data_IF_558141944032
#
_entry.id   IF_558141944032
#
_cell.length_a   1.000
_cell.length_b   1.000
_cell.length_c   1.000
_cell.angle_alpha   90.00
_cell.angle_beta   90.00
_cell.angle_gamma   90.00
#
_symmetry.space_group_name_H-M   'P 1'
#
loop_
_entity.id
_entity.type
_entity.pdbx_description
1 polymer ?
#
# COMPACT_ATOMS: atom_id res chain seq x y z
N UNK A 1 -37.21 3.98 20.65
CA UNK A 1 -35.81 3.76 21.22
C UNK A 1 -35.96 2.13 21.33
N UNK A 2 -36.50 1.16 20.17
CA UNK A 2 -36.72 -0.10 20.62
C UNK A 2 -36.91 -1.19 19.74
N UNK A 3 -36.68 -0.59 18.14
CA UNK A 3 -37.00 -1.30 17.40
C UNK A 3 -35.90 -1.89 16.94
N UNK A 4 -34.32 -1.89 17.37
CA UNK A 4 -32.71 -2.10 17.44
C UNK A 4 -32.85 -3.72 17.83
N UNK A 5 -33.83 -3.87 18.94
CA UNK A 5 -33.91 -5.16 19.94
C UNK A 5 -34.77 -6.59 19.54
N UNK A 6 -35.84 -5.91 18.15
CA UNK A 6 -36.72 -6.65 17.96
C UNK A 6 -36.13 -7.02 16.80
N UNK A 7 -35.71 -6.41 15.79
CA UNK A 7 -34.95 -6.92 14.88
C UNK A 7 -33.31 -7.52 15.29
N UNK A 8 -32.99 -7.41 16.28
CA UNK A 8 -31.59 -8.40 16.77
C UNK A 8 -32.20 -9.86 17.19
N UNK A 9 -33.75 -9.62 17.43
CA UNK A 9 -34.33 -11.20 18.16
C UNK A 9 -35.03 -12.03 16.90
N UNK A 10 -35.61 -11.06 15.34
CA UNK A 10 -36.21 -11.75 14.48
C UNK A 10 -35.07 -12.38 13.16
N UNK A 11 -33.40 -11.99 13.81
CA UNK A 11 -32.16 -12.46 13.00
C UNK A 11 -31.74 -13.65 14.01
N UNK A 12 -31.99 -14.16 15.31
CA UNK A 12 -31.63 -14.61 15.78
C UNK A 12 -32.47 -15.94 15.93
N UNK A 13 -34.28 -15.73 15.22
CA UNK A 13 -34.87 -16.49 14.38
C UNK A 13 -34.70 -17.35 13.12
N UNK A 14 -33.56 -16.90 12.36
CA UNK A 14 -33.28 -17.60 11.24
C UNK A 14 -32.77 -18.80 12.03
N UNK A 15 -33.81 -20.12 11.15
CA UNK A 15 -32.95 -21.08 11.45
C UNK A 15 -32.30 -21.53 10.65
N UNK A 16 -30.65 -21.30 11.31
CA UNK A 16 -29.38 -22.17 10.70
C UNK A 16 -30.11 -23.62 9.89
N UNK A 17 -30.41 -23.61 9.00
CA UNK A 17 -30.14 -25.17 8.78
C UNK A 17 -29.09 -25.82 8.77
N UNK A 18 -29.55 -26.63 9.88
CA UNK A 18 -28.46 -27.64 9.87
C UNK A 18 -27.74 -28.26 8.94
N UNK A 19 -25.95 -27.94 8.72
CA UNK A 19 -25.09 -28.38 7.91
C UNK A 19 -25.47 -30.05 7.44
N UNK A 20 -26.12 -30.41 6.53
CA UNK A 20 -26.20 -31.95 6.05
C UNK A 20 -24.81 -32.87 6.04
N UNK A 21 -25.02 -34.03 6.46
CA UNK A 21 -24.06 -35.50 6.51
C UNK A 21 -22.68 -34.56 5.48
N UNK A 22 -23.27 -34.73 4.20
CA UNK A 22 -22.26 -34.63 3.08
C UNK A 22 -21.96 -33.43 3.24
N UNK A 23 -21.64 -32.19 3.36
CA UNK A 23 -21.53 -30.92 3.58
C UNK A 23 -20.42 -30.86 4.94
N UNK A 24 -20.98 -31.92 6.08
CA UNK A 24 -19.94 -31.41 7.14
C UNK A 24 -18.43 -32.90 6.52
N UNK A 25 -18.53 -33.44 5.74
CA UNK A 25 -17.43 -34.33 4.65
C UNK A 25 -16.75 -33.58 4.07
N UNK A 26 -17.38 -33.14 3.48
CA UNK A 26 -16.86 -32.12 2.22
C UNK A 26 -15.61 -31.21 3.04
N UNK A 27 -16.59 -30.56 4.39
CA UNK A 27 -15.82 -29.46 5.22
C UNK A 27 -14.76 -30.42 6.25
N UNK A 28 -14.40 -31.66 6.22
CA UNK A 28 -13.59 -32.28 6.62
C UNK A 28 -12.20 -32.43 5.27
N UNK A 29 -12.91 -32.82 4.54
CA UNK A 29 -11.91 -33.14 3.40
C UNK A 29 -10.87 -32.13 3.44
N UNK A 30 -11.92 -30.55 3.12
CA UNK A 30 -10.94 -29.45 2.87
C UNK A 30 -9.65 -29.14 4.25
N UNK A 31 -10.01 -29.62 5.35
CA UNK A 31 -9.57 -29.32 6.41
C UNK A 31 -8.30 -30.50 6.83
N UNK A 32 -9.01 -31.54 6.30
CA UNK A 32 -7.45 -32.34 6.00
C UNK A 32 -6.52 -32.10 4.78
N UNK A 33 -6.83 -31.30 3.68
CA UNK A 33 -5.59 -30.94 2.98
C UNK A 33 -5.10 -29.60 3.86
N UNK A 34 -5.49 -29.17 4.59
CA UNK A 34 -4.73 -28.12 5.58
C UNK A 34 -3.94 -28.53 6.74
N UNK A 35 -4.34 -29.78 7.53
CA UNK A 35 -3.54 -30.32 8.20
C UNK A 35 -2.04 -30.56 8.06
N UNK A 36 -1.29 -30.45 8.92
CA UNK A 36 0.07 -31.13 8.53
C UNK A 36 0.26 -32.38 9.24
N UNK A 37 -0.71 -32.88 10.35
CA UNK A 37 -0.50 -34.48 11.28
C UNK A 37 -1.91 -34.78 11.81
N UNK A 38 -1.57 -35.72 11.64
CA UNK A 38 -3.04 -36.18 12.72
C UNK A 38 -3.37 -35.06 13.75
N UNK A 39 -2.65 -35.10 14.63
CA UNK A 39 -2.87 -34.41 15.80
C UNK A 39 -3.44 -33.04 15.38
N UNK A 40 -2.83 -32.35 14.47
CA UNK A 40 -3.60 -31.04 14.23
C UNK A 40 -4.96 -31.20 13.04
N UNK A 41 -5.03 -32.45 12.42
CA UNK A 41 -6.61 -32.29 12.16
C UNK A 41 -7.44 -32.47 13.21
N UNK A 42 -7.07 -33.25 14.10
CA UNK A 42 -8.14 -33.57 15.50
C UNK A 42 -8.24 -32.39 15.97
N UNK A 43 -7.29 -31.58 16.21
CA UNK A 43 -7.53 -30.17 16.88
C UNK A 43 -8.32 -29.43 15.65
N UNK A 44 -8.26 -28.93 14.58
CA UNK A 44 -8.79 -28.46 13.86
C UNK A 44 -10.48 -28.67 13.38
N UNK A 45 -10.71 -30.39 13.38
CA UNK A 45 -12.02 -30.61 13.39
C UNK A 45 -12.66 -30.38 14.46
N UNK A 46 -12.10 -30.64 15.42
CA UNK A 46 -12.60 -30.31 17.03
C UNK A 46 -12.83 -28.89 17.30
N UNK A 47 -12.09 -28.01 16.48
CA UNK A 47 -12.56 -26.44 16.69
C UNK A 47 -13.68 -25.79 15.99
N UNK A 48 -13.75 -26.80 14.79
CA UNK A 48 -15.26 -25.84 13.72
C UNK A 48 -15.93 -27.32 13.92
N UNK A 49 -16.03 -28.13 14.56
CA UNK A 49 -17.14 -28.88 15.36
C UNK A 49 -17.67 -30.12 14.26
N UNK A 50 -16.46 -30.03 13.48
CA UNK A 50 -16.75 -31.22 12.21
C UNK A 50 -16.36 -32.67 13.29
N UNK A 51 -16.98 -33.56 12.19
CA UNK A 51 -17.08 -35.40 12.83
C UNK A 51 -15.30 -35.79 13.12
N UNK A 52 -15.15 -35.42 14.57
CA UNK A 52 -13.60 -36.34 14.75
C UNK A 52 -13.00 -37.48 15.36
N UNK A 53 -14.27 -38.21 15.01
CA UNK A 53 -14.09 -39.56 15.96
C UNK A 53 -12.66 -40.18 14.72
N UNK A 54 -12.17 -41.00 15.53
CA UNK A 54 -10.93 -42.03 15.23
C UNK A 54 -11.44 -42.49 13.88
N UNK A 55 -12.49 -43.58 13.31
CA UNK A 55 -12.85 -43.72 12.16
C UNK A 55 -12.88 -42.50 10.85
N UNK A 56 -13.24 -41.48 11.56
CA UNK A 56 -12.84 -40.26 9.98
C UNK A 56 -11.82 -39.92 10.06
N UNK A 57 -11.30 -39.61 11.09
CA UNK A 57 -9.91 -39.64 11.02
C UNK A 57 -8.87 -40.50 10.20
N UNK A 58 -8.80 -41.94 10.19
CA UNK A 58 -8.30 -42.87 9.54
C UNK A 58 -8.59 -42.99 8.03
N UNK A 59 -10.38 -42.28 7.79
CA UNK A 59 -10.75 -41.79 6.62
C UNK A 59 -10.16 -40.92 5.71
N UNK A 60 -9.56 -39.57 6.67
CA UNK A 60 -8.96 -38.22 6.15
C UNK A 60 -7.58 -38.27 6.05
N UNK A 61 -7.06 -38.88 6.81
CA UNK A 61 -5.36 -39.54 6.61
C UNK A 61 -4.47 -39.51 5.69
N UNK A 62 -5.24 -40.44 4.41
CA UNK A 62 -4.80 -40.18 3.01
C UNK A 62 -4.70 -38.90 2.53
N UNK A 63 -5.41 -38.28 2.87
CA UNK A 63 -5.99 -36.71 2.74
C UNK A 63 -4.92 -35.17 3.33
N UNK A 64 -3.96 -36.15 4.13
CA UNK A 64 -3.08 -35.04 4.67
C UNK A 64 -2.07 -34.69 3.57
N UNK A 65 -1.82 -33.54 3.44
CA UNK A 65 -1.01 -32.80 2.60
C UNK A 65 0.56 -33.44 3.51
N UNK A 66 1.01 -34.50 3.18
CA UNK A 66 2.74 -35.09 3.20
C UNK A 66 3.42 -34.03 2.63
N UNK A 67 4.25 -33.18 2.86
CA UNK A 67 5.11 -32.28 3.20
C UNK A 67 6.65 -33.00 1.78
N UNK A 68 6.16 -34.42 1.67
CA UNK A 68 7.33 -35.26 1.30
C UNK A 68 7.01 -36.36 -0.05
N UNK A 69 5.62 -35.69 -0.43
CA UNK A 69 5.49 -36.46 -1.97
C UNK A 69 5.69 -35.48 -3.11
N UNK A 70 6.20 -33.94 -2.94
CA UNK A 70 6.98 -33.18 -4.09
C UNK A 70 8.37 -32.78 -3.60
N UNK A 71 9.18 -33.69 -2.91
CA UNK A 71 9.95 -32.98 -2.69
C UNK A 71 10.92 -34.42 -3.19
N UNK A 72 11.58 -33.94 -4.60
CA UNK A 72 13.08 -34.78 -5.01
C UNK A 72 14.13 -34.86 -3.66
N UNK A 73 14.35 -35.56 -3.18
CA UNK A 73 15.24 -36.28 -2.14
C UNK A 73 16.41 -35.40 -2.64
N UNK A 74 16.83 -34.46 -1.50
CA UNK A 74 18.03 -33.57 -2.04
C UNK A 74 18.52 -33.39 -0.37
N UNK A 75 19.66 -33.93 -0.54
CA UNK A 75 20.98 -33.63 0.70
C UNK A 75 20.70 -32.19 1.70
N UNK A 76 21.06 -32.37 2.52
CA UNK A 76 21.07 -31.33 3.49
C UNK A 76 21.48 -29.54 3.02
N UNK A 77 20.47 -29.17 2.62
CA UNK A 77 20.11 -27.78 2.04
C UNK A 77 21.01 -26.77 3.35
N UNK A 78 21.69 -26.38 3.45
CA UNK A 78 22.32 -25.65 3.82
C UNK A 78 23.28 -24.90 3.27
N UNK A 79 23.89 -25.27 1.90
CA UNK A 79 24.91 -24.95 1.25
C UNK A 79 24.62 -23.78 -0.25
N UNK A 80 22.99 -24.42 -0.50
CA UNK A 80 23.11 -23.57 -2.17
C UNK A 80 22.48 -22.40 -2.29
N UNK A 81 21.76 -21.61 -1.18
CA UNK A 81 21.50 -19.93 -0.85
C UNK A 81 22.17 -19.52 -1.18
N UNK A 82 23.59 -19.44 -0.14
CA UNK A 82 25.38 -19.00 -0.16
C UNK A 82 25.73 -18.95 -1.29
N UNK A 83 25.67 -19.95 -2.46
CA UNK A 83 25.92 -20.28 -3.38
C UNK A 83 25.57 -19.82 -4.74
N UNK A 84 23.86 -19.65 -4.60
CA UNK A 84 23.12 -18.52 -5.44
C UNK A 84 23.41 -16.93 -4.98
N UNK A 85 23.47 -17.07 -3.92
CA UNK A 85 24.12 -15.12 -3.57
C UNK A 85 25.09 -14.93 -3.99
N UNK A 86 26.29 -15.72 -3.97
CA UNK A 86 27.99 -15.80 -4.24
C UNK A 86 27.59 -15.51 -5.86
N UNK A 87 27.10 -16.24 -6.64
CA UNK A 87 27.10 -16.36 -7.70
C UNK A 87 26.71 -15.19 -8.49
N UNK A 88 25.74 -14.56 -7.84
CA UNK A 88 25.05 -12.96 -7.93
C UNK A 88 25.49 -11.82 -7.97
N UNK A 89 26.28 -12.10 -6.79
CA UNK A 89 27.27 -11.00 -6.39
C UNK A 89 29.07 -11.18 -7.42
N UNK A 90 29.29 -11.90 -7.70
CA UNK A 90 30.13 -12.18 -8.60
C UNK A 90 29.67 -11.59 -10.41
N UNK A 91 28.32 -11.94 -10.68
CA UNK A 91 27.79 -11.65 -12.07
C UNK A 91 27.56 -10.57 -11.87
N UNK A 92 27.18 -9.71 -10.78
CA UNK A 92 27.39 -8.19 -10.82
C UNK A 92 29.05 -7.39 -10.31
N UNK A 93 30.10 -8.20 -10.43
CA UNK A 93 31.39 -7.72 -10.33
C UNK A 93 32.11 -7.45 -9.21
N UNK A 94 31.58 -8.22 -8.46
CA UNK A 94 32.40 -8.34 -7.07
C UNK A 94 33.75 -8.89 -6.93
N UNK A 95 34.30 -8.95 -6.29
CA UNK A 95 35.63 -9.83 -5.94
C UNK A 95 35.47 -10.88 -5.34
N UNK A 96 36.18 -11.89 -5.96
CA UNK A 96 35.37 -13.47 -5.12
C UNK A 96 36.22 -13.33 -3.51
N UNK A 97 37.12 -12.61 -3.67
CA UNK A 97 37.76 -12.15 -1.85
C UNK A 97 36.56 -11.95 -1.16
N UNK A 98 35.56 -10.25 -1.71
CA UNK A 98 35.19 -9.87 -1.36
C UNK A 98 33.56 -10.77 -0.91
N UNK A 99 32.81 -11.60 -1.91
CA UNK A 99 32.08 -12.56 -1.52
C UNK A 99 32.39 -13.22 -0.76
N UNK A 100 33.43 -13.85 -0.76
CA UNK A 100 33.96 -15.18 0.52
C UNK A 100 33.85 -14.75 1.90
N UNK A 101 34.83 -13.51 2.24
CA UNK A 101 34.57 -12.58 3.32
C UNK A 101 33.12 -11.82 3.78
N UNK A 102 32.11 -11.81 2.93
CA UNK A 102 30.67 -11.19 3.39
C UNK A 102 29.62 -12.24 3.72
N UNK A 103 29.78 -13.43 2.46
CA UNK A 103 29.35 -14.66 3.12
C UNK A 103 29.83 -15.63 4.19
N UNK A 104 30.94 -15.26 4.43
CA UNK A 104 31.75 -16.83 5.20
C UNK A 104 31.84 -18.33 4.44
N UNK A 105 32.05 -18.16 3.36
CA UNK A 105 32.06 -19.06 2.44
C UNK A 105 33.73 -19.75 2.21
N UNK A 106 34.03 -21.01 2.73
CA UNK A 106 34.91 -22.15 2.16
C UNK A 106 35.37 -21.67 0.73
N UNK A 107 36.35 -22.06 0.12
CA UNK A 107 37.31 -22.17 -0.67
C UNK A 107 36.62 -22.79 -1.46
N UNK A 108 35.96 -24.05 -1.62
CA UNK A 108 35.14 -25.04 -1.78
C UNK A 108 33.43 -24.30 -2.72
N UNK A 109 33.15 -24.12 -1.67
CA UNK A 109 32.02 -23.19 -1.75
C UNK A 109 32.15 -21.81 -3.11
N UNK A 110 33.08 -21.36 -3.02
CA UNK A 110 33.43 -20.18 -3.72
C UNK A 110 33.71 -20.51 -5.20
N UNK A 111 34.24 -21.59 -5.38
CA UNK A 111 34.63 -22.24 -6.84
C UNK A 111 33.45 -22.69 -7.20
N UNK A 112 32.07 -23.52 -6.05
CA UNK A 112 31.03 -23.92 -7.08
C UNK A 112 30.05 -22.83 -7.35
N UNK A 113 30.19 -21.46 -6.61
CA UNK A 113 29.89 -19.96 -6.98
C UNK A 113 30.08 -19.68 -8.41
N UNK A 114 31.47 -19.34 -8.37
CA UNK A 114 32.07 -19.18 -10.10
C UNK A 114 31.79 -19.98 -11.04
N UNK A 115 31.94 -21.37 -10.62
CA UNK A 115 31.04 -22.58 -11.38
C UNK A 115 29.61 -22.05 -12.44
N UNK A 116 28.79 -21.74 -11.41
CA UNK A 116 27.44 -21.50 -11.44
C UNK A 116 26.97 -20.03 -11.85
N UNK A 117 28.41 -19.50 -11.78
CA UNK A 117 28.21 -17.58 -12.36
C UNK A 117 28.68 -18.37 -13.78
N UNK A 118 28.91 -19.20 -14.38
CA UNK A 118 29.68 -19.35 -15.92
C UNK A 118 30.88 -18.30 -16.42
N UNK A 119 31.33 -18.00 -15.01
CA UNK A 119 32.57 -17.39 -15.20
C UNK A 119 33.88 -18.12 -15.36
N UNK A 120 35.10 -17.83 -16.12
CA UNK A 120 36.33 -18.56 -16.33
C UNK A 120 36.86 -19.57 -14.80
N UNK A 121 36.77 -20.21 -14.13
CA UNK A 121 37.69 -20.44 -12.94
C UNK A 121 38.81 -19.85 -13.09
N UNK A 122 39.25 -19.29 -12.58
CA UNK A 122 41.23 -19.34 -12.30
C UNK A 122 41.45 -20.03 -11.41
N UNK A 123 42.30 -20.52 -12.76
CA UNK A 123 42.97 -21.81 -13.01
C UNK A 123 44.21 -21.61 -11.66
N UNK A 124 44.52 -22.02 -11.06
CA UNK A 124 45.80 -22.30 -10.03
C UNK A 124 46.81 -22.19 -10.91
N UNK A 125 47.37 -20.86 -11.13
CA UNK A 125 48.96 -21.25 -11.27
C UNK A 125 49.72 -20.76 -10.13
N UNK A 126 50.68 -21.70 -9.93
CA UNK A 126 51.93 -21.64 -8.35
C UNK A 126 52.30 -19.97 -8.54
N UNK A 127 52.55 -19.64 -7.11
CA UNK A 127 53.54 -18.78 -6.96
C UNK A 127 54.58 -17.83 -7.21
N UNK A 128 54.95 -16.79 -7.51
CA UNK A 128 56.15 -16.68 -7.49
C UNK A 128 56.28 -15.61 -6.12
N UNK A 129 57.29 -15.81 -5.32
CA UNK A 129 57.72 -15.06 -4.20
C UNK A 129 57.88 -13.60 -4.18
N UNK A 130 56.91 -12.70 -3.19
CA UNK A 130 57.89 -12.02 -2.40
C UNK A 130 58.65 -10.79 -3.40
N UNK A 131 58.04 -9.48 -3.46
CA UNK A 131 58.51 -7.88 -2.65
C UNK A 131 57.95 -6.64 -3.49
N UNK A 132 56.54 -6.24 -2.15
CA UNK A 132 57.50 -5.35 -2.07
C UNK A 132 57.35 -3.68 -2.74
N UNK A 133 56.40 -3.20 -2.34
CA UNK A 133 55.75 -1.51 -1.92
C UNK A 133 54.12 -1.37 -1.97
N UNK A 134 54.55 -0.80 -0.82
CA UNK A 134 53.46 0.42 0.10
C UNK A 134 53.72 1.81 -1.33
N UNK A 135 51.88 2.07 -1.15
CA UNK A 135 51.44 3.67 -1.25
C UNK A 135 50.34 3.23 -1.36
N UNK A 136 49.37 4.14 0.05
CA UNK A 136 47.75 4.92 -0.18
C UNK A 136 48.53 6.01 -0.79
N UNK A 137 47.51 6.57 -1.89
CA UNK A 137 46.39 7.47 -1.39
C UNK A 137 45.01 7.73 -1.56
N UNK A 138 44.17 8.34 -0.92
CA UNK A 138 42.72 9.60 -1.30
C UNK A 138 41.98 8.75 -1.66
N UNK A 139 41.08 8.96 -0.72
CA UNK A 139 39.82 9.14 -0.90
C UNK A 139 39.73 10.48 -2.27
N UNK A 140 38.80 9.88 -2.92
CA UNK A 140 38.18 10.35 -4.16
C UNK A 140 36.34 10.17 -3.70
N UNK A 141 35.59 11.47 -3.42
CA UNK A 141 34.28 10.81 -3.14
C UNK A 141 34.21 11.18 -4.63
N UNK A 142 33.15 10.23 -5.27
CA UNK A 142 32.25 9.86 -5.89
C UNK A 142 31.19 10.89 -5.90
N UNK A 143 30.88 11.11 -7.06
CA UNK A 143 29.91 11.86 -7.20
C UNK A 143 28.35 11.17 -7.03
N UNK A 144 27.55 11.21 -7.11
CA UNK A 144 25.93 10.85 -6.82
C UNK A 144 26.46 10.72 -7.91
N UNK A 145 25.63 9.25 -8.92
CA UNK A 145 25.10 9.85 -10.47
C UNK A 145 23.85 9.75 -10.35
N UNK A 146 23.46 10.87 -11.30
CA UNK A 146 22.12 11.81 -11.61
C UNK A 146 21.19 10.25 -12.56
N UNK A 147 20.35 9.53 -11.72
CA UNK A 147 19.55 8.49 -12.16
C UNK A 147 18.82 8.57 -13.37
N UNK A 148 19.26 9.64 -14.47
CA UNK A 148 18.50 9.40 -15.91
C UNK A 148 19.34 8.52 -17.07
N UNK A 149 20.62 7.98 -16.84
CA UNK A 149 21.29 7.34 -17.89
C UNK A 149 21.15 5.84 -18.34
N UNK A 150 20.29 5.13 -16.66
CA UNK A 150 19.90 4.18 -16.71
C UNK A 150 18.90 3.72 -17.49
N UNK A 151 17.71 4.34 -17.55
CA UNK A 151 16.01 4.55 -18.22
C UNK A 151 17.05 4.36 -19.95
N UNK A 152 17.65 5.01 -20.67
CA UNK A 152 18.10 4.87 -22.10
C UNK A 152 18.82 4.17 -22.17
N UNK A 153 19.86 3.19 -20.81
CA UNK A 153 20.38 2.63 -21.42
C UNK A 153 18.95 0.65 -21.82
N UNK A 154 18.51 0.83 -20.77
CA UNK A 154 17.98 -0.16 -20.71
C UNK A 154 16.75 -0.05 -22.20
N UNK A 155 16.52 0.64 -22.86
CA UNK A 155 14.79 0.88 -23.82
C UNK A 155 16.31 0.92 -25.09
N UNK A 156 17.64 1.37 -24.86
CA UNK A 156 18.62 0.77 -26.26
C UNK A 156 18.92 -0.71 -26.24
N UNK A 157 18.80 -0.92 -25.52
CA UNK A 157 19.13 -3.00 -25.04
C UNK A 157 18.38 -3.42 -25.56
N UNK A 158 16.54 -3.23 -25.12
CA UNK A 158 15.38 -3.71 -25.79
C UNK A 158 15.00 -2.94 -27.28
N UNK A 159 15.73 -1.93 -27.60
CA UNK A 159 15.94 -1.93 -29.14
C UNK A 159 16.47 -2.55 -29.87
N UNK A 160 17.74 -2.96 -29.43
CA UNK A 160 18.74 -4.28 -29.72
C UNK A 160 17.90 -5.51 -29.75
N UNK A 161 17.56 -5.85 -28.65
CA UNK A 161 16.93 -7.40 -28.98
C UNK A 161 16.04 -7.50 -29.73
N UNK A 162 15.15 -6.44 -29.67
CA UNK A 162 13.68 -6.55 -31.21
C UNK A 162 13.91 -6.72 -32.09
N UNK A 163 15.96 -6.27 -32.50
CA UNK A 163 15.87 -6.51 -34.22
C UNK A 163 16.60 -7.56 -34.17
N UNK A 164 17.18 -8.50 -33.35
CA UNK A 164 17.87 -9.74 -32.66
C UNK A 164 17.45 -10.88 -33.97
N UNK A 165 18.55 -11.27 -34.63
CA UNK A 165 17.39 -12.76 -35.53
C UNK A 165 17.39 -13.73 -34.78
N UNK A 166 17.57 -13.80 -33.62
CA UNK A 166 17.22 -14.77 -32.48
C UNK A 166 15.74 -14.25 -32.28
N UNK A 167 14.79 -15.32 -32.52
CA UNK A 167 13.25 -15.65 -31.93
C UNK A 167 13.41 -15.11 -30.67
N UNK A 168 14.02 -15.99 -29.59
CA UNK A 168 14.22 -16.48 -27.84
C UNK A 168 14.30 -14.90 -27.66
N UNK A 169 15.25 -14.07 -27.97
CA UNK A 169 15.77 -12.85 -27.57
C UNK A 169 14.46 -11.51 -27.97
N UNK A 170 13.94 -11.36 -28.88
CA UNK A 170 12.40 -11.26 -29.56
C UNK A 170 11.50 -11.17 -28.58
N UNK A 171 11.21 -12.43 -28.00
CA UNK A 171 9.75 -12.32 -27.42
C UNK A 171 10.85 -12.10 -26.12
N UNK A 172 11.71 -12.09 -25.40
CA UNK A 172 11.96 -11.60 -24.13
C UNK A 172 12.02 -9.92 -23.76
N UNK A 173 12.19 -9.23 -25.10
CA UNK A 173 12.38 -8.36 -24.93
C UNK A 173 10.83 -7.50 -25.26
N UNK A 174 9.87 -8.33 -25.93
CA UNK A 174 8.47 -8.34 -25.58
C UNK A 174 8.00 -8.01 -24.36
N UNK A 175 8.41 -9.18 -23.54
CA UNK A 175 8.15 -9.62 -22.46
C UNK A 175 8.54 -8.56 -21.06
N UNK A 176 9.88 -8.62 -21.23
CA UNK A 176 10.09 -7.27 -20.80
C UNK A 176 9.66 -6.00 -20.48
N UNK A 177 8.99 -5.61 -21.93
CA UNK A 177 8.39 -4.41 -21.86
C UNK A 177 7.06 -3.87 -21.52
N UNK A 178 6.08 -5.74 -21.67
CA UNK A 178 4.66 -5.69 -21.22
C UNK A 178 4.99 -5.59 -19.21
N UNK A 179 5.98 -6.28 -18.91
CA UNK A 179 6.17 -6.31 -17.40
C UNK A 179 6.39 -4.77 -16.72
N UNK A 180 7.66 -3.72 -17.52
CA UNK A 180 7.68 -2.74 -17.03
C UNK A 180 6.59 -1.61 -17.48
N UNK A 181 5.61 -1.99 -18.25
CA UNK A 181 4.16 -1.04 -18.37
C UNK A 181 3.37 -1.82 -16.96
N UNK A 182 3.50 -2.72 -16.90
CA UNK A 182 2.75 -2.96 -15.68
C UNK A 182 3.33 -2.79 -14.01
N UNK A 183 4.22 -2.54 -14.22
CA UNK A 183 4.91 -1.77 -13.22
C UNK A 183 4.90 -0.33 -13.48
N UNK A 184 4.67 0.50 -14.35
CA UNK A 184 4.83 1.37 -14.23
C UNK A 184 3.01 2.20 -13.94
N UNK A 185 1.86 1.22 -14.50
CA UNK A 185 0.91 1.21 -14.25
C UNK A 185 0.07 0.91 -13.11
N UNK A 186 0.85 -0.36 -12.26
CA UNK A 186 1.49 0.04 -10.88
C UNK A 186 1.36 0.82 -10.15
N UNK A 187 2.52 1.30 -10.33
CA UNK A 187 2.71 2.70 -9.58
C UNK A 187 2.34 4.10 -9.62
N UNK A 188 1.59 3.87 -10.55
CA UNK A 188 0.37 5.12 -10.64
C UNK A 188 -0.45 4.92 -10.07
N UNK A 189 -0.84 3.35 -10.07
CA UNK A 189 -2.09 3.57 -9.05
C UNK A 189 -2.06 3.56 -7.82
N UNK A 190 -0.41 3.12 -7.42
CA UNK A 190 -0.63 3.73 -5.74
C UNK A 190 0.05 4.78 -5.79
N UNK A 191 0.38 5.68 -6.78
CA UNK A 191 0.50 7.16 -6.28
C UNK A 191 -0.86 7.75 -6.22
N UNK A 192 -1.75 7.44 -7.46
CA UNK A 192 -3.18 8.07 -7.00
C UNK A 192 -3.64 7.37 -5.75
N UNK A 193 -3.80 6.32 -5.03
CA UNK A 193 -4.17 5.75 -3.56
C UNK A 193 -3.85 6.94 -3.07
N UNK A 194 -2.18 7.09 -2.38
CA UNK A 194 -2.10 7.83 -1.56
C UNK A 194 -2.21 9.25 -1.95
N UNK A 195 -2.67 9.60 -2.79
CA UNK A 195 -3.12 11.19 -3.38
C UNK A 195 -4.20 11.42 -2.65
N UNK A 196 -5.34 10.32 -3.35
CA UNK A 196 -6.88 10.32 -2.72
C UNK A 196 -6.63 10.35 -0.91
N UNK A 197 -5.53 9.23 -0.15
CA UNK A 197 -5.15 9.05 0.54
C UNK A 197 -4.79 10.22 1.81
N UNK A 198 -4.25 11.06 1.23
CA UNK A 198 -3.91 12.05 1.61
C UNK A 198 -5.05 13.38 1.50
N UNK A 199 -5.91 13.62 0.44
CA UNK A 199 -6.89 14.29 0.49
C UNK A 199 -7.99 13.87 1.62
N UNK A 200 -8.59 12.32 2.00
CA UNK A 200 -9.09 12.42 3.07
C UNK A 200 -8.41 12.56 4.61
N UNK A 201 -7.08 12.75 4.51
CA UNK A 201 -6.36 13.26 5.65
C UNK A 201 -6.84 14.71 6.01
N UNK A 202 -6.81 15.49 5.07
CA UNK A 202 -6.49 16.34 5.13
C UNK A 202 -7.94 17.05 5.63
N UNK A 203 -9.29 16.38 4.97
CA UNK A 203 -10.63 17.17 4.83
C UNK A 203 -11.03 16.64 6.53
N UNK A 204 -10.32 14.92 6.60
CA UNK A 204 -10.75 14.98 8.49
C UNK A 204 -9.99 16.00 9.12
N UNK A 205 -8.83 16.32 8.93
CA UNK A 205 -8.44 17.75 9.49
C UNK A 205 -8.95 18.98 9.55
N UNK A 206 -9.85 19.26 8.60
CA UNK A 206 -10.43 20.37 8.40
C UNK A 206 -11.89 20.24 9.00
N UNK A 207 -12.51 18.91 9.26
CA UNK A 207 -13.93 18.43 10.26
C UNK A 207 -13.37 18.46 11.46
N UNK A 208 -12.73 18.24 12.07
CA UNK A 208 -11.93 18.23 13.28
C UNK A 208 -12.02 19.67 13.31
N UNK A 209 -11.21 20.43 12.73
CA UNK A 209 -11.06 22.38 13.56
C UNK A 209 -12.05 22.67 13.05
N UNK A 210 -13.29 22.06 12.18
CA UNK A 210 -14.41 23.02 12.20
C UNK A 210 -15.58 22.74 13.10
N UNK A 211 -15.08 21.64 13.52
CA UNK A 211 -15.99 20.50 15.35
C UNK A 211 -15.35 21.80 16.17
N UNK A 212 -14.13 21.61 16.25
CA UNK A 212 -13.94 22.41 17.78
C UNK A 212 -13.74 23.97 17.69
N UNK A 213 -14.16 24.76 16.41
CA UNK A 213 -14.53 26.00 16.44
C UNK A 213 -16.28 25.94 16.63
N UNK A 214 -16.93 24.70 16.59
CA UNK A 214 -18.57 25.13 17.00
C UNK A 214 -18.64 24.25 18.29
N UNK A 215 -17.66 23.47 18.85
CA UNK A 215 -17.50 23.40 20.27
C UNK A 215 -17.03 24.76 20.82
N UNK A 216 -16.19 25.95 21.23
CA UNK A 216 -15.69 26.86 21.11
C UNK A 216 -16.98 27.87 20.98
N UNK A 217 -17.78 28.21 20.23
CA UNK A 217 -18.99 28.79 19.95
C UNK A 217 -19.88 28.79 20.72
N UNK A 218 -20.38 27.19 21.02
CA UNK A 218 -20.98 26.51 22.03
C UNK A 218 -21.04 26.75 23.00
N UNK A 219 -19.59 26.49 23.62
CA UNK A 219 -18.92 26.98 25.02
C UNK A 219 -19.53 28.40 25.24
N UNK A 220 -18.81 28.97 24.18
CA UNK A 220 -18.90 31.07 24.35
C UNK A 220 -20.66 31.63 24.13
N UNK A 221 -21.70 30.79 24.27
CA UNK A 221 -22.99 31.19 24.72
C UNK A 221 -24.10 30.11 25.03
N UNK A 222 -25.32 30.50 25.33
CA UNK A 222 -25.38 31.90 26.35
C UNK A 222 -25.88 31.03 27.87
N UNK A 223 -24.88 31.76 28.55
CA UNK A 223 -25.36 31.42 30.37
C UNK A 223 -25.86 33.10 30.61
N UNK A 224 -27.18 33.22 30.89
CA UNK A 224 -27.75 33.63 31.51
C UNK A 224 -27.39 33.93 33.19
N UNK A 225 -27.19 35.35 33.48
CA UNK A 225 -27.47 35.40 34.77
C UNK A 225 -26.79 34.94 36.19
N UNK A 226 -25.74 35.15 36.40
CA UNK A 226 -25.08 35.37 37.91
C UNK A 226 -23.85 36.44 37.97
N UNK A 227 -24.77 37.56 38.11
CA UNK A 227 -23.43 38.86 39.07
C UNK A 227 -22.29 38.41 38.70
N UNK A 228 -21.90 39.61 38.27
CA UNK A 228 -21.14 40.62 39.10
C UNK A 228 -19.92 41.77 38.36
N UNK A 229 -20.57 42.64 38.72
CA UNK A 229 -19.73 44.47 38.38
C UNK A 229 -18.51 43.98 38.32
N UNK A 230 -17.72 44.54 37.10
CA UNK A 230 -16.74 45.11 36.89
C UNK A 230 -16.35 45.25 35.43
N UNK A 231 -16.62 47.10 35.04
CA UNK A 231 -16.16 47.67 33.90
C UNK A 231 -15.79 47.29 32.30
N UNK A 232 -15.77 48.10 31.44
CA UNK A 232 -15.75 47.34 30.06
C UNK A 232 -14.78 47.90 28.84
N UNK A 233 -13.88 46.89 29.01
CA UNK A 233 -13.30 46.89 28.08
C UNK A 233 -13.67 45.85 26.59
N UNK A 234 -14.01 46.09 25.53
CA UNK A 234 -14.57 45.49 24.45
C UNK A 234 -13.50 44.42 23.57
N UNK A 235 -14.33 43.07 23.90
CA UNK A 235 -13.49 42.04 22.65
C UNK A 235 -14.02 41.70 21.28
N UNK A 236 -13.49 41.53 20.54
CA UNK A 236 -13.47 40.93 19.19
C UNK A 236 -14.40 39.68 18.77
N UNK A 237 -14.90 40.34 18.00
CA UNK A 237 -16.23 39.51 17.31
C UNK A 237 -16.09 38.10 16.84
N UNK A 238 -17.46 37.23 16.94
CA UNK A 238 -17.31 36.25 16.51
C UNK A 238 -17.79 35.87 15.03
N UNK A 239 -17.19 34.97 13.81
CA UNK A 239 -18.38 35.01 13.12
C UNK A 239 -19.42 34.95 12.95
N UNK A 240 -20.60 35.60 13.21
CA UNK A 240 -21.67 35.56 13.09
C UNK A 240 -22.03 35.91 11.30
N UNK A 241 -22.75 35.31 11.41
CA UNK A 241 -23.06 35.33 9.33
C UNK A 241 -24.20 36.69 9.41
N UNK A 242 -24.16 37.53 10.30
CA UNK A 242 -24.67 38.91 10.36
C UNK A 242 -23.81 39.97 10.75
N UNK A 243 -22.34 40.04 9.59
CA UNK A 243 -21.61 41.26 9.35
C UNK A 243 -21.69 41.54 8.13
N UNK A 244 -21.72 42.90 7.72
CA UNK A 244 -22.26 43.46 6.49
C UNK A 244 -21.17 42.95 5.95
N UNK A 245 -22.18 42.22 3.96
CA UNK A 245 -21.16 41.44 3.47
C UNK A 245 -20.15 42.56 3.23
N UNK A 246 -18.41 42.15 2.31
CA UNK A 246 -17.68 42.89 2.17
C UNK A 246 -18.19 43.59 1.01
N UNK A 247 -17.91 44.87 0.45
CA UNK A 247 -18.08 45.53 -0.84
C UNK A 247 -17.97 44.56 -2.03
N UNK A 248 -16.79 43.60 -2.12
CA UNK A 248 -16.45 42.70 -3.30
C UNK A 248 -17.45 41.47 -3.60
N UNK A 249 -17.99 41.26 -1.83
CA UNK A 249 -19.24 40.03 -2.37
C UNK A 249 -20.10 40.31 -2.95
N UNK A 250 -20.74 41.72 -2.23
CA UNK A 250 -21.97 41.95 -3.02
C UNK A 250 -21.56 42.49 -4.58
N UNK A 251 -20.23 42.78 -5.12
CA UNK A 251 -19.66 42.93 -6.28
C UNK A 251 -20.27 41.24 -6.73
N UNK A 252 -19.84 40.10 -6.32
CA UNK A 252 -19.67 38.89 -6.99
C UNK A 252 -20.99 38.61 -7.07
N UNK A 253 -22.09 39.17 -6.18
CA UNK A 253 -23.42 38.63 -6.26
C UNK A 253 -24.07 39.46 -6.99
N UNK A 254 -23.88 40.82 -7.34
CA UNK A 254 -24.33 41.22 -8.49
C UNK A 254 -23.94 40.93 -9.77
N UNK A 255 -22.47 40.49 -10.30
CA UNK A 255 -22.42 39.97 -11.34
C UNK A 255 -22.82 38.11 -11.47
N UNK A 256 -23.45 37.61 -10.42
CA UNK A 256 -23.57 36.25 -10.55
C UNK A 256 -25.07 36.60 -11.06
N UNK A 257 -25.76 37.31 -10.56
CA UNK A 257 -27.27 37.94 -10.11
C UNK A 257 -27.84 38.70 -12.10
N UNK A 258 -27.07 39.36 -12.53
CA UNK A 258 -27.26 39.52 -14.19
C UNK A 258 -26.63 38.52 -14.64
N UNK A 259 -25.70 37.87 -14.80
CA UNK A 259 -25.65 36.36 -15.34
C UNK A 259 -26.90 35.29 -15.26
N UNK A 260 -27.61 35.24 -14.03
CA UNK A 260 -28.75 34.67 -14.15
C UNK A 260 -30.34 35.38 -14.06
N UNK A 261 -29.98 36.48 -14.74
CA UNK A 261 -31.31 37.28 -15.59
C UNK A 261 -31.93 38.20 -14.23
N UNK A 262 -31.70 38.16 -13.42
CA UNK A 262 -31.64 39.03 -12.29
C UNK A 262 -31.62 40.10 -12.60
N UNK A 263 -32.80 41.26 -11.91
CA UNK A 263 -32.39 42.59 -12.17
C UNK A 263 -31.45 43.35 -10.93
N UNK A 264 -30.59 43.91 -11.17
CA UNK A 264 -29.90 44.72 -9.67
C UNK A 264 -29.19 46.04 -10.06
N UNK A 265 -29.63 46.34 -8.66
CA UNK A 265 -29.00 48.05 -8.98
C UNK A 265 -27.75 48.16 -8.73
N UNK A 266 -27.34 48.48 -10.11
CA UNK A 266 -25.65 48.93 -9.70
C UNK A 266 -24.89 49.00 -8.59
N UNK A 267 -25.83 49.94 -7.53
CA UNK A 267 -24.51 50.36 -6.22
C UNK A 267 -26.10 49.92 -5.01
N UNK A 268 -25.47 49.32 -4.27
CA UNK A 268 -26.17 49.56 -2.73
C UNK A 268 -26.34 47.82 -2.21
N UNK A 269 -27.75 47.63 -1.55
CA UNK A 269 -27.87 46.33 -1.16
C UNK A 269 -28.50 46.02 -2.44
N UNK A 270 -27.83 44.06 -3.02
CA UNK A 270 -28.81 43.60 -3.63
C UNK A 270 -30.23 43.50 -2.60
N UNK A 271 -31.46 42.96 -3.54
CA UNK A 271 -32.73 42.46 -2.57
C UNK A 271 -32.22 40.87 -2.37
N UNK A 272 -33.12 41.19 -1.16
CA UNK A 272 -33.14 39.48 -0.34
C UNK A 272 -33.09 38.63 -0.65
N UNK A 273 -33.96 38.61 -1.63
CA UNK A 273 -34.21 36.97 -2.84
C UNK A 273 -33.42 36.71 -3.80
N UNK A 274 -32.48 37.70 -3.83
CA UNK A 274 -31.09 37.42 -4.73
C UNK A 274 -30.33 36.89 -4.15
N UNK A 275 -29.73 37.77 -2.28
CA UNK A 275 -28.68 37.20 -1.65
C UNK A 275 -29.09 35.46 -1.53
N UNK A 276 -30.73 35.14 -0.72
CA UNK A 276 -30.58 33.81 -0.43
C UNK A 276 -30.84 32.56 -2.06
N UNK A 277 -30.78 33.28 -2.78
CA UNK A 277 -30.36 32.67 -4.28
C UNK A 277 -29.12 32.08 -4.85
N UNK A 278 -28.14 32.82 -4.29
CA UNK A 278 -27.05 32.98 -4.30
C UNK A 278 -26.54 31.98 -3.52
N UNK A 279 -26.68 32.13 -1.78
CA UNK A 279 -26.16 31.29 -0.99
C UNK A 279 -26.85 30.02 -0.94
N UNK A 280 -27.75 29.91 -1.34
CA UNK A 280 -28.26 28.40 -2.22
C UNK A 280 -27.20 27.74 -3.11
N UNK A 281 -27.30 28.79 -4.41
CA UNK A 281 -26.32 28.32 -5.91
C UNK A 281 -25.22 27.44 -5.28
N UNK A 282 -24.37 28.33 -4.31
CA UNK A 282 -22.92 28.45 -3.99
C UNK A 282 -22.89 27.41 -2.71
N UNK A 283 -24.07 27.42 -1.66
CA UNK A 283 -23.89 25.72 -0.98
C UNK A 283 -23.80 24.56 -1.32
N UNK A 284 -24.45 24.66 -2.83
CA UNK A 284 -24.92 23.33 -3.25
C UNK A 284 -23.43 23.14 -4.03
N UNK A 285 -22.64 24.38 -4.42
CA UNK A 285 -21.80 24.06 -5.15
C UNK A 285 -20.29 23.03 -4.23
N UNK A 286 -20.19 24.21 -2.94
CA UNK A 286 -19.66 23.88 -2.13
C UNK A 286 -19.76 22.66 -1.64
N UNK A 287 -20.89 21.72 -1.64
CA UNK A 287 -21.24 20.45 -1.19
C UNK A 287 -20.89 19.40 -2.26
N UNK A 288 -21.10 19.95 -3.73
CA UNK A 288 -20.64 19.29 -4.68
C UNK A 288 -19.30 18.77 -4.92
N UNK A 289 -18.46 19.96 -4.72
CA UNK A 289 -16.92 19.38 -4.82
C UNK A 289 -16.50 18.47 -3.27
N UNK A 290 -17.17 18.46 -2.19
CA UNK A 290 -16.73 17.98 -1.22
C UNK A 290 -17.79 16.26 -1.49
N UNK A 291 -17.64 15.69 -2.62
CA UNK A 291 -18.80 14.51 -2.75
C UNK A 291 -17.57 13.80 -3.87
#
# INVERSE_FOLDING_TARGET
>A
MFTDMQEALEAEALELTPLGSDQSDAASLVVAHQARDKDDLADLLGALGLPCAEDNLVRLLPHLTTPNDDIPTGDPMTANAFTATAASMLTNGDSPEHVRSTLGLSETELAEAVQHADLPTPTTVPAPDTADSTSAPEATAVPAPDGTTDTDGIEALLSWAETHPAASIRNRATRVRSDLTELTDRRATDAAQREAEERVANAKAELEAAQAQLRAVKAGGPAATAVQDATPVAPAPAPAVTGKRSKEELAAIRTWARANGHQVADKGNPAKKILDAYDGAHRTTNLAEAS
#
